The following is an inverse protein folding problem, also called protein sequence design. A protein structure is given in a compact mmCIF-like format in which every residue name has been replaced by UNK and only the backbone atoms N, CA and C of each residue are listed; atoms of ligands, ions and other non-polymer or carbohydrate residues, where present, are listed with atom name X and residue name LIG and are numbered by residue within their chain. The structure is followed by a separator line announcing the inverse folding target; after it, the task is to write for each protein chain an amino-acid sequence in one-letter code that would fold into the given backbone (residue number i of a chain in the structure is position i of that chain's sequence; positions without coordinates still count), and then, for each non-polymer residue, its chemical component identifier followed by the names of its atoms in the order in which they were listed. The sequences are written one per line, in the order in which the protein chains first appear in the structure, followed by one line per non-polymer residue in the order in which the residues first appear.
data_IF_750601175115
#
_entry.id   IF_750601175115
#
_cell.length_a   1.000
_cell.length_b   1.000
_cell.length_c   1.000
_cell.angle_alpha   90.00
_cell.angle_beta   90.00
_cell.angle_gamma   90.00
#
_symmetry.space_group_name_H-M   'P 1'
#
loop_
_entity.id
_entity.type
_entity.pdbx_description
1 polymer ?
#
# COMPACT_ATOMS: atom_id res chain seq x y z
N UNK A 1 6.81 -2.09 -9.55
CA UNK A 1 8.65 -1.79 -8.63
C UNK A 1 8.50 -0.20 -8.93
N UNK A 2 8.55 0.15 -7.26
CA UNK A 2 8.86 1.81 -7.28
C UNK A 2 10.11 1.95 -6.59
N UNK A 3 10.76 3.17 -6.90
CA UNK A 3 12.01 3.51 -5.96
C UNK A 3 11.17 4.46 -4.90
N UNK A 4 11.98 4.29 -3.80
CA UNK A 4 11.48 5.60 -2.92
C UNK A 4 12.75 6.54 -2.02
N UNK A 5 12.68 7.53 -1.60
CA UNK A 5 13.37 7.86 -0.59
C UNK A 5 12.93 8.25 0.67
N UNK A 6 13.06 7.80 1.81
CA UNK A 6 12.50 7.31 2.96
C UNK A 6 12.55 8.79 3.49
N UNK A 7 11.65 8.88 3.87
CA UNK A 7 10.91 10.37 4.79
C UNK A 7 10.99 10.11 6.54
N UNK A 8 10.96 9.10 7.26
CA UNK A 8 11.15 8.64 8.39
C UNK A 8 9.56 7.75 8.34
N UNK A 9 9.37 7.31 9.63
CA UNK A 9 8.27 6.56 9.64
C UNK A 9 7.04 7.33 9.65
N UNK A 10 6.77 8.65 10.47
CA UNK A 10 5.70 9.17 10.55
C UNK A 10 5.74 10.17 9.36
N UNK A 11 6.21 10.03 8.06
CA UNK A 11 6.20 11.17 7.18
C UNK A 11 6.00 10.17 5.91
N UNK A 12 5.00 9.11 5.89
CA UNK A 12 4.79 8.39 4.88
C UNK A 12 4.50 9.16 3.45
N UNK A 13 5.05 8.48 2.20
CA UNK A 13 5.09 9.20 0.79
C UNK A 13 4.43 8.36 0.03
N UNK A 14 3.50 9.31 -0.82
CA UNK A 14 2.76 8.41 -2.31
C UNK A 14 3.63 7.35 -2.99
N UNK A 15 3.87 6.74 -3.37
CA UNK A 15 4.41 5.46 -3.92
C UNK A 15 4.71 6.40 -5.51
N UNK A 16 3.42 6.13 -5.97
CA UNK A 16 2.91 6.82 -7.52
C UNK A 16 1.85 6.48 -7.82
N UNK A 17 1.07 7.85 -8.45
CA UNK A 17 -0.01 8.14 -9.14
C UNK A 17 -0.80 6.77 -9.94
N UNK A 18 0.07 6.26 -10.46
CA UNK A 18 -0.08 5.01 -11.12
C UNK A 18 -0.64 3.97 -10.54
N UNK A 19 -0.46 3.63 -8.97
CA UNK A 19 -1.36 2.78 -8.26
C UNK A 19 -2.84 3.07 -7.73
N UNK A 20 -2.99 4.80 -7.62
CA UNK A 20 -4.41 4.85 -7.51
C UNK A 20 -5.16 4.71 -8.02
N UNK A 21 -6.72 4.09 -7.44
CA UNK A 21 -7.62 3.34 -7.70
C UNK A 21 -8.79 4.28 -7.14
N UNK A 22 -10.05 4.46 -8.16
CA UNK A 22 -10.88 4.76 -7.71
C UNK A 22 -11.98 3.63 -8.12
N UNK A 23 -12.65 3.34 -6.91
CA UNK A 23 -14.19 2.76 -7.06
C UNK A 23 -15.28 3.01 -7.64
N UNK A 24 -15.41 2.22 -9.34
CA UNK A 24 -16.41 2.99 -10.32
C UNK A 24 -17.60 3.33 -9.76
N UNK A 25 -18.91 4.05 -10.26
CA UNK A 25 -19.83 3.90 -9.59
C UNK A 25 -20.49 2.82 -10.23
N UNK A 26 -21.46 2.65 -9.08
CA UNK A 26 -22.60 1.13 -9.22
C UNK A 26 -21.86 0.14 -8.76
N UNK A 27 -20.17 0.07 -8.67
CA UNK A 27 -19.68 -1.04 -7.87
C UNK A 27 -18.94 -1.19 -6.33
N UNK A 28 -19.27 -2.28 -5.82
CA UNK A 28 -18.20 -1.83 -4.66
C UNK A 28 -17.03 -2.69 -4.75
N UNK A 29 -16.22 -2.54 -4.06
CA UNK A 29 -14.66 -2.89 -4.13
C UNK A 29 -13.88 -3.29 -2.75
N UNK A 30 -13.43 -4.90 -2.88
CA UNK A 30 -12.78 -4.99 -1.59
C UNK A 30 -10.81 -5.59 -1.71
N UNK A 31 -10.54 -4.88 -0.82
CA UNK A 31 -8.69 -5.45 -0.58
C UNK A 31 -9.43 -6.63 -0.53
N UNK A 32 -8.73 -8.17 -1.34
CA UNK A 32 -8.46 -9.25 -0.93
C UNK A 32 -7.04 -9.73 -0.37
N UNK A 33 -5.84 -9.10 -0.93
CA UNK A 33 -4.83 -9.95 -0.33
C UNK A 33 -3.88 -8.12 -0.78
N UNK A 34 -2.74 -7.94 0.12
CA UNK A 34 -1.33 -7.28 -0.40
C UNK A 34 -0.27 -8.66 -0.28
N UNK A 35 0.16 -8.36 -1.42
CA UNK A 35 2.30 -8.71 -1.34
C UNK A 35 2.83 -7.57 -2.30
N UNK A 36 3.81 -7.92 -0.95
CA UNK A 36 5.06 -6.67 -0.65
C UNK A 36 6.50 -7.32 -0.48
N UNK A 37 7.64 -6.72 -1.29
CA UNK A 37 8.79 -7.15 -1.16
C UNK A 37 9.52 -5.71 -0.83
N UNK A 38 10.41 -5.55 -0.40
CA UNK A 38 11.14 -4.52 0.27
C UNK A 38 12.66 -4.46 -0.47
N UNK A 39 13.59 -4.08 -1.02
CA UNK A 39 15.26 -4.27 -1.42
C UNK A 39 15.89 -3.60 -0.20
N UNK A 40 15.23 -2.83 0.63
CA UNK A 40 16.13 -1.93 1.37
C UNK A 40 16.74 -2.97 3.07
N UNK A 41 17.92 -2.53 3.10
CA UNK A 41 18.60 -3.32 4.58
C UNK A 41 17.67 -2.62 5.98
N UNK A 42 16.96 -1.64 5.70
CA UNK A 42 15.84 -1.31 6.86
C UNK A 42 14.15 -1.76 6.69
N UNK A 43 13.41 -2.40 7.64
CA UNK A 43 12.25 -2.49 7.57
C UNK A 43 11.71 -1.16 6.67
N UNK A 44 10.68 -1.33 6.04
CA UNK A 44 9.83 -0.41 5.76
C UNK A 44 8.12 -0.70 5.71
N UNK A 45 7.53 0.17 5.66
CA UNK A 45 5.71 0.07 6.22
C UNK A 45 5.10 0.12 4.67
N UNK A 46 4.38 -0.50 3.59
CA UNK A 46 3.48 -0.13 2.75
C UNK A 46 2.01 0.32 3.01
N UNK A 47 1.20 1.21 3.25
CA UNK A 47 0.12 1.82 3.99
C UNK A 47 -0.99 2.11 2.08
N UNK A 48 -2.04 1.21 2.89
CA UNK A 48 -3.48 1.35 2.08
C UNK A 48 -4.24 2.48 2.60
N UNK A 49 -4.04 3.68 2.01
CA UNK A 49 -4.84 4.86 2.25
C UNK A 49 -6.12 4.27 1.26
N UNK A 50 -7.31 4.95 2.45
CA UNK A 50 -8.70 5.33 2.03
C UNK A 50 -8.92 6.47 1.65
N UNK A 51 -9.34 7.04 1.03
CA UNK A 51 -9.66 8.60 1.17
C UNK A 51 -9.19 9.46 2.02
N UNK A 52 -7.67 9.51 1.37
CA UNK A 52 -6.54 10.02 2.12
C UNK A 52 -6.60 10.00 3.66
N UNK A 53 -6.72 8.86 4.25
CA UNK A 53 -6.56 8.13 5.74
C UNK A 53 -5.74 7.04 6.01
N UNK A 54 -4.56 6.43 6.59
CA UNK A 54 -3.98 5.18 6.55
C UNK A 54 -5.73 4.30 6.60
N UNK A 55 -5.46 3.33 6.07
CA UNK A 55 -6.77 2.50 6.27
C UNK A 55 -6.26 0.93 6.76
N UNK A 56 -4.84 0.59 6.42
CA UNK A 56 -3.92 -1.02 6.82
C UNK A 56 -2.60 -0.76 6.43
N UNK A 57 -1.67 -1.48 7.37
CA UNK A 57 -0.21 -1.12 7.12
C UNK A 57 0.04 -2.71 7.21
N UNK A 58 1.02 -2.79 6.39
CA UNK A 58 1.85 -3.77 5.35
C UNK A 58 3.56 -3.73 5.70
N UNK A 59 4.06 -3.97 7.38
CA UNK A 59 5.63 -3.80 7.74
C UNK A 59 6.32 -4.80 6.56
N UNK A 60 7.37 -4.07 6.45
CA UNK A 60 8.28 -5.25 5.63
C UNK A 60 9.20 -5.17 5.96
N UNK A 61 10.20 -6.47 6.33
CA UNK A 61 11.44 -6.66 7.04
C UNK A 61 12.48 -5.99 5.99
N UNK A 62 13.96 -6.01 6.55
CA UNK A 62 14.59 -5.51 5.56
C UNK A 62 14.96 -5.94 4.63
N UNK A 63 15.22 -6.45 3.20
CA UNK A 63 15.73 -7.03 2.20
C UNK A 63 14.45 -8.25 2.33
N UNK A 64 13.01 -7.97 2.67
CA UNK A 64 12.17 -9.00 3.00
C UNK A 64 11.00 -9.31 1.65
N UNK A 65 10.20 -10.00 1.83
CA UNK A 65 8.87 -10.12 1.58
C UNK A 65 7.99 -10.47 2.46
N UNK A 66 6.62 -9.84 2.58
CA UNK A 66 5.35 -10.44 3.02
C UNK A 66 3.88 -10.63 2.44
N UNK A 67 3.14 -11.69 2.62
CA UNK A 67 2.19 -11.54 2.10
C UNK A 67 1.39 -11.95 3.15
N UNK A 68 0.05 -11.49 2.23
CA UNK A 68 -1.13 -10.95 3.56
C UNK A 68 -2.08 -11.27 3.02
N UNK A 69 -2.96 -11.98 3.52
CA UNK A 69 -4.38 -12.54 2.89
C UNK A 69 -5.10 -11.30 3.50
N UNK A 70 -5.79 -10.57 3.07
CA UNK A 70 -6.98 -10.16 3.56
C UNK A 70 -8.20 -10.75 3.59
N UNK A 71 -8.88 -11.20 4.60
CA UNK A 71 -10.50 -11.46 4.80
C UNK A 71 -11.26 -11.16 5.94
N UNK A 72 -12.10 -10.99 5.74
CA UNK A 72 -13.25 -9.73 5.95
C UNK A 72 -12.62 -8.32 5.61
N UNK A 73 -13.10 -7.76 5.10
CA UNK A 73 -13.15 -5.95 4.68
C UNK A 73 -14.47 -5.29 4.05
N UNK A 74 -14.52 -4.52 5.27
CA UNK A 74 -15.91 -3.81 4.74
C UNK A 74 -15.80 -3.59 3.46
N UNK A 75 -17.27 -3.18 2.31
CA UNK A 75 -17.11 -3.04 1.43
C UNK A 75 -16.97 -1.47 1.07
N UNK A 76 -15.44 -1.32 -0.26
CA UNK A 76 -15.75 0.10 -0.53
C UNK A 76 -16.73 0.48 -0.79
N UNK A 77 -17.20 1.54 -1.15
CA UNK A 77 -18.56 2.26 -2.21
C UNK A 77 -18.00 2.67 -3.24
N UNK A 78 -18.72 2.94 -4.24
CA UNK A 78 -18.14 3.94 -5.40
C UNK A 78 -17.60 5.12 -4.76
N UNK A 79 -16.66 5.84 -5.59
CA UNK A 79 -16.13 7.33 -5.67
C UNK A 79 -15.03 7.16 -4.34
N UNK A 80 -15.06 6.00 -3.30
CA UNK A 80 -13.77 5.62 -2.48
C UNK A 80 -12.42 5.96 -3.56
N UNK A 81 -11.38 6.33 -2.77
CA UNK A 81 -9.72 6.83 -3.51
C UNK A 81 -8.96 5.76 -2.56
N UNK A 82 -8.63 4.65 -3.45
CA UNK A 82 -7.41 3.96 -2.66
C UNK A 82 -6.23 4.28 -2.73
N UNK A 83 -5.32 4.59 -2.09
CA UNK A 83 -3.55 4.72 -2.77
C UNK A 83 -2.77 3.95 -1.66
N UNK A 84 -1.55 3.97 -2.41
CA UNK A 84 -0.51 3.30 -1.64
C UNK A 84 0.69 4.10 -0.99
N UNK A 85 0.96 4.04 0.03
CA UNK A 85 2.10 5.06 0.63
C UNK A 85 2.99 4.10 1.10
N UNK A 86 4.00 4.79 1.44
CA UNK A 86 5.48 3.99 1.92
C UNK A 86 6.32 4.59 2.85
N UNK A 87 6.53 4.27 4.40
CA UNK A 87 6.92 4.83 5.22
C UNK A 87 7.91 4.19 5.60
N UNK A 88 9.87 4.56 5.56
CA UNK A 88 10.84 4.48 5.62
C UNK A 88 11.81 5.14 6.66
N UNK A 89 12.67 4.71 7.24
CA UNK A 89 13.50 5.39 7.75
C UNK A 89 14.12 6.54 6.58
N UNK A 90 14.56 7.65 7.84
CA UNK A 90 14.95 8.88 6.99
C UNK A 90 16.55 8.42 6.16
N UNK A 91 16.23 8.73 4.98
CA UNK A 91 17.44 8.74 4.17
C UNK A 91 17.68 7.14 3.50
N UNK A 92 16.73 6.13 3.91
CA UNK A 92 16.88 4.98 3.55
C UNK A 92 16.38 5.05 2.17
N UNK A 93 16.58 4.43 1.24
CA UNK A 93 16.31 4.00 -0.15
C UNK A 93 16.43 2.76 -0.57
N UNK A 94 15.53 2.32 -1.63
CA UNK A 94 15.17 1.03 -1.73
C UNK A 94 14.46 1.11 -2.95
N UNK A 95 13.47 -0.27 -3.32
CA UNK A 95 12.77 -0.61 -4.10
C UNK A 95 11.58 -1.31 -3.53
N UNK A 96 10.42 -0.58 -3.74
CA UNK A 96 9.26 -1.53 -3.29
C UNK A 96 8.48 -2.42 -4.40
N UNK A 97 8.21 -4.39 -4.06
CA UNK A 97 7.54 -4.27 -4.90
C UNK A 97 5.82 -4.57 -4.05
N UNK A 98 5.21 -4.24 -4.98
CA UNK A 98 3.67 -4.46 -4.58
C UNK A 98 2.43 -4.88 -5.91
N UNK A 99 1.61 -5.53 -4.73
CA UNK A 99 0.62 -5.80 -5.76
C UNK A 99 -0.61 -6.15 -4.98
N UNK A 100 -1.62 -5.47 -4.66
CA UNK A 100 -2.95 -5.51 -4.21
C UNK A 100 -4.06 -6.40 -5.05
N UNK A 101 -4.21 -7.30 -4.51
CA UNK A 101 -5.67 -7.79 -5.20
C UNK A 101 -7.01 -7.03 -4.30
N UNK A 102 -7.65 -6.75 -5.64
CA UNK A 102 -9.37 -6.24 -5.62
C UNK A 102 -10.31 -7.68 -6.45
N UNK A 103 -11.20 -7.28 -5.36
CA UNK A 103 -12.72 -7.76 -5.86
C UNK A 103 -12.93 -6.70 -6.10
N UNK A 104 -13.91 -6.73 -7.20
CA UNK A 104 -15.06 -5.61 -8.24
C UNK A 104 -16.47 -6.01 -7.87
N UNK A 105 -17.41 -6.00 -7.25
CA UNK A 105 -18.67 -6.51 -7.48
C UNK A 105 -19.48 -5.42 -7.60
#
# INVERSE_FOLDING_TARGET
MFGFDGGGYEKPLLIDESLRYVVPAGATSQPVYFRGGNSADQMVTVILFRDGKPMRYFPIAAAGATHVALRVVEDLLADTVLELYVAAPEGAKGTVIVDVGLVEV
#
